data_IF_638610260286
#
_entry.id   IF_638610260286
#
_cell.length_a   1.000
_cell.length_b   1.000
_cell.length_c   1.000
_cell.angle_alpha   90.00
_cell.angle_beta   90.00
_cell.angle_gamma   90.00
#
_symmetry.space_group_name_H-M   'P 1'
#
loop_
_entity.id
_entity.type
_entity.pdbx_description
1 polymer ?
#
# COMPACT_ATOMS: atom_id res chain seq x y z
N UNK A 1 -12.88 12.20 -12.56
CA UNK A 1 -11.94 13.29 -12.82
C UNK A 1 -12.28 14.21 -11.86
N UNK A 2 -10.98 14.68 -11.30
CA UNK A 2 -11.01 16.17 -9.92
C UNK A 2 -11.16 15.84 -8.48
N UNK A 3 -10.86 14.76 -8.90
CA UNK A 3 -10.20 14.25 -7.04
C UNK A 3 -9.37 14.65 -6.85
N UNK A 4 -9.53 15.45 -5.65
CA UNK A 4 -8.69 16.30 -4.80
C UNK A 4 -7.77 15.78 -3.65
N UNK A 5 -6.49 15.40 -3.91
CA UNK A 5 -6.14 14.63 -3.17
C UNK A 5 -5.21 15.39 -2.05
N UNK A 6 -5.66 14.91 -0.55
CA UNK A 6 -5.18 15.28 0.76
C UNK A 6 -3.49 14.99 0.69
N UNK A 7 -2.62 15.59 0.94
CA UNK A 7 -1.14 15.13 1.46
C UNK A 7 -0.93 15.43 2.37
N UNK A 8 -0.44 14.78 3.65
CA UNK A 8 -0.11 14.99 4.57
C UNK A 8 1.21 14.72 4.95
N UNK A 9 2.13 15.73 4.83
CA UNK A 9 3.27 16.17 5.57
C UNK A 9 3.55 17.90 5.85
N UNK A 10 4.66 17.49 6.96
CA UNK A 10 5.22 18.70 7.39
C UNK A 10 6.27 19.33 6.04
N UNK A 11 6.82 18.70 5.72
CA UNK A 11 7.76 19.00 4.67
C UNK A 11 7.39 19.66 3.11
N UNK A 12 7.27 21.18 3.22
CA UNK A 12 6.64 21.67 2.12
C UNK A 12 7.79 21.21 1.03
N UNK A 13 9.24 20.70 0.77
CA UNK A 13 9.78 20.60 -0.13
C UNK A 13 9.80 19.20 -0.86
N UNK A 14 9.62 17.82 0.24
CA UNK A 14 8.81 16.91 -0.27
C UNK A 14 7.18 17.26 -0.70
N UNK A 15 6.79 18.11 -0.68
CA UNK A 15 5.08 18.23 -1.22
C UNK A 15 5.30 18.46 -2.51
N UNK A 16 6.08 20.00 -2.58
CA UNK A 16 6.17 20.29 -3.77
C UNK A 16 6.91 19.43 -4.91
N UNK A 17 7.69 18.46 -4.81
CA UNK A 17 8.72 17.43 -5.88
C UNK A 17 7.18 16.77 -6.28
N UNK A 18 6.27 16.56 -5.08
CA UNK A 18 5.06 15.15 -5.52
C UNK A 18 4.44 16.03 -6.35
N UNK A 19 4.21 16.93 -5.94
CA UNK A 19 3.06 18.14 -6.97
C UNK A 19 4.00 18.43 -8.18
N UNK A 20 4.98 18.55 -8.69
CA UNK A 20 5.50 18.75 -10.14
C UNK A 20 5.59 17.22 -10.32
N UNK A 21 5.64 16.20 -10.42
CA UNK A 21 5.33 14.75 -10.62
C UNK A 21 4.14 15.35 -11.46
N UNK A 22 2.77 15.47 -11.12
CA UNK A 22 1.94 15.57 -11.83
C UNK A 22 1.77 16.62 -12.99
N UNK A 23 0.93 16.80 -13.80
CA UNK A 23 0.94 17.34 -14.86
C UNK A 23 0.57 18.68 -14.42
N UNK A 24 0.98 20.03 -15.19
CA UNK A 24 0.52 21.13 -15.06
C UNK A 24 -1.15 21.45 -14.32
N UNK A 25 -1.83 21.04 -15.72
CA UNK A 25 -3.08 20.82 -15.07
C UNK A 25 -3.77 20.22 -13.74
N UNK A 26 -3.23 19.45 -13.41
CA UNK A 26 -3.48 18.49 -12.59
C UNK A 26 -2.67 18.80 -10.90
N UNK A 27 -1.91 19.41 -10.67
CA UNK A 27 -1.38 19.99 -9.75
C UNK A 27 -1.66 21.18 -8.48
N UNK A 28 -3.28 21.33 -9.16
CA UNK A 28 -3.83 22.13 -7.86
C UNK A 28 -4.93 21.29 -7.32
N UNK A 29 -5.02 20.25 -7.44
CA UNK A 29 -5.63 18.54 -7.50
C UNK A 29 -5.13 18.45 -6.43
N UNK A 30 -4.12 18.15 -5.73
CA UNK A 30 -2.58 17.76 -4.66
C UNK A 30 -2.28 19.00 -3.65
N UNK A 31 -3.08 18.46 -2.25
CA UNK A 31 -3.18 19.87 -1.45
C UNK A 31 -2.31 18.99 -0.23
N UNK A 32 -1.47 20.07 0.24
CA UNK A 32 -0.78 19.88 1.27
C UNK A 32 -1.72 20.24 2.69
N UNK A 33 -1.54 19.21 3.62
CA UNK A 33 -2.00 19.55 4.52
C UNK A 33 -0.80 19.06 6.08
N UNK A 34 -1.14 19.67 6.74
CA UNK A 34 0.07 19.36 8.40
C UNK A 34 -0.92 18.40 9.46
N UNK A 35 -1.77 18.26 9.26
CA UNK A 35 -3.06 17.87 10.88
C UNK A 35 -4.20 16.90 10.03
N UNK A 36 -4.27 15.87 10.91
CA UNK A 36 -5.30 14.55 10.35
C UNK A 36 -6.87 15.47 9.85
N UNK A 37 -7.04 16.90 10.77
CA UNK A 37 -8.28 17.13 10.95
C UNK A 37 -8.52 17.33 9.64
N UNK A 38 -7.81 17.83 8.73
CA UNK A 38 -8.16 18.29 7.41
C UNK A 38 -8.76 17.29 6.71
N UNK A 39 -8.47 16.36 6.83
CA UNK A 39 -9.43 14.99 6.43
C UNK A 39 -10.61 14.70 7.02
N UNK A 40 -11.32 15.00 7.46
CA UNK A 40 -12.66 14.72 8.29
C UNK A 40 -13.56 14.63 7.86
N UNK A 41 -13.81 14.88 6.22
CA UNK A 41 -14.61 14.89 5.05
C UNK A 41 -13.67 14.27 4.01
N UNK A 42 -12.61 12.94 4.36
CA UNK A 42 -12.06 11.88 3.57
C UNK A 42 -13.01 10.91 3.64
N UNK A 43 -13.38 9.50 2.54
CA UNK A 43 -14.02 8.43 2.74
C UNK A 43 -12.85 7.56 2.98
N UNK A 44 -11.82 8.01 1.82
CA UNK A 44 -10.80 7.38 1.26
C UNK A 44 -9.83 7.72 2.21
N UNK A 45 -9.05 6.92 2.55
CA UNK A 45 -7.51 7.30 3.57
C UNK A 45 -6.17 6.38 2.56
N UNK A 46 -5.31 6.97 2.37
CA UNK A 46 -3.99 5.64 1.72
C UNK A 46 -3.30 6.28 2.53
N UNK A 47 -2.49 5.27 3.47
CA UNK A 47 -2.01 4.67 4.94
C UNK A 47 -0.58 4.14 5.06
N UNK A 48 0.47 5.16 4.44
CA UNK A 48 1.84 4.24 4.75
C UNK A 48 2.79 4.56 5.83
N UNK A 49 1.88 5.12 7.23
CA UNK A 49 2.48 4.80 8.34
C UNK A 49 1.68 4.36 9.39
N UNK A 50 1.97 3.94 10.83
CA UNK A 50 1.43 4.20 11.77
C UNK A 50 0.08 5.17 12.16
N UNK A 51 -0.86 4.79 12.58
CA UNK A 51 -1.52 5.89 12.81
C UNK A 51 -2.16 5.14 14.40
N UNK A 52 -2.24 6.09 15.51
CA UNK A 52 -2.88 6.07 16.80
C UNK A 52 -4.65 6.35 16.85
N UNK A 53 -5.37 6.00 17.37
CA UNK A 53 -6.70 5.79 17.89
C UNK A 53 -7.17 7.48 17.58
N UNK A 54 -6.50 8.63 18.12
CA UNK A 54 -6.54 9.80 17.95
C UNK A 54 -6.58 10.15 16.60
N UNK A 55 -5.50 9.77 15.62
CA UNK A 55 -5.43 10.59 14.44
C UNK A 55 -6.52 9.83 13.26
N UNK A 56 -6.98 8.51 14.06
CA UNK A 56 -7.92 7.78 13.31
C UNK A 56 -9.08 8.53 13.06
N UNK A 57 -9.96 8.77 14.76
CA UNK A 57 -10.79 9.74 15.06
C UNK A 57 -11.58 11.14 14.00
N UNK A 58 -10.26 10.92 13.32
CA UNK A 58 -10.83 12.36 11.96
C UNK A 58 -11.29 11.58 11.12
N UNK A 59 -10.97 10.71 10.73
CA UNK A 59 -12.15 10.18 9.47
C UNK A 59 -13.37 9.88 10.20
N UNK A 60 -14.04 10.16 8.71
CA UNK A 60 -15.59 10.41 8.62
C UNK A 60 -16.06 8.41 8.97
N UNK A 61 -17.73 8.40 9.02
CA UNK A 61 -18.07 7.56 9.18
C UNK A 61 -17.67 6.66 7.66
N UNK A 62 -17.44 5.67 7.81
CA UNK A 62 -17.71 4.97 6.45
C UNK A 62 -16.61 4.92 5.78
N UNK A 63 -15.49 5.59 5.99
CA UNK A 63 -14.13 6.28 5.82
C UNK A 63 -13.28 4.12 5.41
N UNK A 64 -12.93 3.99 4.19
CA UNK A 64 -11.96 2.83 3.74
C UNK A 64 -10.77 3.22 4.32
N UNK A 65 -9.82 2.47 4.82
CA UNK A 65 -8.16 2.90 5.46
C UNK A 65 -7.69 1.67 4.15
N UNK A 66 -7.30 2.37 2.96
CA UNK A 66 -6.25 1.63 2.12
C UNK A 66 -4.58 1.75 3.22
N UNK A 67 -4.62 0.31 3.52
CA UNK A 67 -3.00 0.87 4.35
C UNK A 67 -2.33 -0.38 3.62
N UNK A 68 -0.58 0.00 3.77
CA UNK A 68 0.68 -0.98 3.29
C UNK A 68 1.49 -0.88 4.22
N UNK A 69 0.51 -0.13 5.51
CA UNK A 69 2.15 -0.39 6.57
C UNK A 69 2.17 -1.66 7.25
N UNK A 70 3.42 -2.19 7.61
CA UNK A 70 3.63 -3.61 7.73
C UNK A 70 3.84 -2.98 9.65
N UNK A 71 3.72 -4.24 10.45
CA UNK A 71 2.41 -4.19 10.49
C UNK A 71 0.98 -3.54 10.56
N UNK A 72 0.23 -3.77 10.47
CA UNK A 72 -0.95 -2.92 9.94
C UNK A 72 -1.53 -2.08 11.23
N UNK A 73 -2.15 -0.96 10.51
CA UNK A 73 -2.52 -0.48 11.61
C UNK A 73 -3.84 -0.97 12.87
N UNK A 74 -4.00 -0.79 13.94
CA UNK A 74 -4.97 -1.08 14.68
C UNK A 74 -6.60 -0.77 14.55
N UNK A 75 -7.35 -1.48 14.02
CA UNK A 75 -8.69 -1.10 13.64
C UNK A 75 -9.62 -0.65 15.00
N UNK A 76 -9.59 0.80 15.10
CA UNK A 76 -10.09 1.68 16.14
C UNK A 76 -11.52 1.73 15.99
N UNK A 77 -11.90 2.26 14.37
CA UNK A 77 -12.57 2.72 13.90
C UNK A 77 -14.11 2.01 13.72
N UNK A 78 -14.94 1.94 14.70
CA UNK A 78 -15.92 0.64 14.43
C UNK A 78 -16.87 0.90 13.18
N UNK A 79 -17.47 1.73 12.36
CA UNK A 79 -17.86 2.57 11.52
C UNK A 79 -16.78 2.34 10.02
N UNK A 80 -15.95 2.23 10.31
CA UNK A 80 -15.16 2.14 9.06
C UNK A 80 -14.96 0.68 8.71
N UNK A 81 -14.12 0.50 7.74
CA UNK A 81 -13.36 -0.46 6.81
C UNK A 81 -11.84 -0.40 6.83
N UNK A 82 -10.91 -1.56 6.98
CA UNK A 82 -9.26 -1.36 6.71
C UNK A 82 -9.21 -2.71 5.20
N UNK A 83 -8.60 -2.54 4.77
CA UNK A 83 -8.01 -2.96 4.08
C UNK A 83 -7.05 -4.12 4.43
N UNK A 84 -7.03 -5.06 4.14
CA UNK A 84 -5.95 -6.04 4.38
C UNK A 84 -4.20 -5.77 3.57
N UNK A 85 -3.23 -6.14 4.51
CA UNK A 85 -2.32 -5.93 4.40
C UNK A 85 -2.04 -7.45 1.98
N UNK A 86 -1.43 -6.14 0.94
CA UNK A 86 -1.08 -7.22 0.00
C UNK A 86 0.00 -7.85 0.21
N UNK A 87 -0.44 -9.72 0.29
CA UNK A 87 -0.01 -10.81 0.53
C UNK A 87 -0.11 -11.85 -0.58
N UNK A 88 0.84 -12.63 -0.50
CA UNK A 88 1.04 -13.76 -1.54
C UNK A 88 0.99 -15.15 -1.13
N UNK A 89 0.17 -16.12 -1.31
CA UNK A 89 0.95 -17.38 -0.70
C UNK A 89 2.14 -18.01 -1.73
N UNK A 90 2.73 -18.58 -1.31
CA UNK A 90 3.85 -19.30 -2.02
C UNK A 90 3.56 -20.49 -2.44
N UNK A 91 4.04 -21.63 -3.70
CA UNK A 91 4.25 -22.72 -3.89
C UNK A 91 4.65 -23.44 -2.71
N UNK A 92 3.82 -24.91 -2.97
CA UNK A 92 4.13 -25.55 -1.70
C UNK A 92 5.08 -26.43 -1.44
N UNK A 93 6.06 -26.34 -2.30
CA UNK A 93 7.27 -26.64 -2.02
C UNK A 93 8.56 -26.27 -1.80
N UNK A 94 7.97 -24.66 -1.78
CA UNK A 94 9.14 -23.67 -1.21
C UNK A 94 9.70 -24.19 -0.26
N UNK A 95 10.96 -24.37 0.20
CA UNK A 95 11.50 -23.96 1.47
C UNK A 95 12.54 -22.93 1.92
N UNK A 96 12.88 -22.89 2.90
CA UNK A 96 13.77 -21.60 3.72
C UNK A 96 13.24 -20.46 3.80
N UNK A 97 11.86 -20.50 3.28
CA UNK A 97 12.31 -18.88 3.48
C UNK A 97 10.66 -18.53 4.38
N UNK A 98 10.72 -19.35 5.87
CA UNK A 98 9.90 -19.15 6.79
C UNK A 98 9.68 -18.18 7.66
N UNK A 99 11.32 -17.02 7.59
CA UNK A 99 11.59 -16.19 8.33
C UNK A 99 10.97 -14.94 7.37
N UNK A 100 10.53 -15.28 6.05
CA UNK A 100 10.18 -14.28 5.31
C UNK A 100 8.22 -14.14 5.74
N UNK A 101 7.33 -14.95 6.40
CA UNK A 101 5.97 -15.27 6.71
C UNK A 101 6.33 -14.10 7.39
N UNK A 102 6.94 -14.01 8.35
CA UNK A 102 7.38 -12.73 9.51
C UNK A 102 5.60 -12.84 10.69
N UNK A 103 4.62 -11.87 10.10
CA UNK A 103 3.52 -12.56 11.13
C UNK A 103 2.07 -12.85 10.16
N UNK A 104 2.67 -13.48 9.08
CA UNK A 104 1.34 -14.01 8.28
C UNK A 104 1.86 -15.54 8.36
N UNK A 105 0.05 -16.22 8.03
CA UNK A 105 0.76 -18.09 7.95
C UNK A 105 1.54 -18.77 6.97
N UNK A 106 1.51 -19.68 7.98
CA UNK A 106 2.65 -20.56 6.60
C UNK A 106 2.46 -20.64 5.31
N UNK A 107 3.40 -20.01 4.75
CA UNK A 107 3.59 -20.08 3.57
C UNK A 107 2.80 -19.31 2.90
N UNK A 108 2.42 -17.55 3.53
CA UNK A 108 2.27 -16.56 3.01
C UNK A 108 2.99 -15.67 2.99
N UNK A 109 3.54 -14.66 2.17
CA UNK A 109 4.53 -13.93 2.43
C UNK A 109 3.55 -12.53 1.98
N UNK A 110 4.51 -11.12 2.53
CA UNK A 110 4.34 -9.97 1.92
C UNK A 110 4.06 -9.84 0.49
N UNK A 111 3.27 -9.18 0.17
CA UNK A 111 3.40 -8.88 -1.16
C UNK A 111 4.79 -8.01 -1.99
N UNK A 112 5.93 -7.28 -1.01
CA UNK A 112 6.66 -6.90 -1.16
C UNK A 112 8.28 -7.99 -0.89
N UNK A 113 8.11 -9.19 -0.21
CA UNK A 113 8.61 -10.09 -0.18
C UNK A 113 8.20 -10.85 -1.36
N UNK A 114 7.57 -11.41 -2.04
CA UNK A 114 7.00 -11.96 -2.96
C UNK A 114 7.44 -11.31 -4.52
N UNK A 115 7.75 -9.92 -4.33
CA UNK A 115 8.31 -9.14 -5.40
C UNK A 115 9.16 -9.58 -5.57
N UNK A 116 10.05 -9.48 -4.20
CA UNK A 116 11.72 -9.85 -4.38
C UNK A 116 12.03 -11.24 -4.89
N UNK A 117 11.34 -11.75 -4.56
CA UNK A 117 11.19 -13.04 -4.88
C UNK A 117 11.14 -13.69 -6.62
N UNK A 118 9.98 -12.64 -7.20
CA UNK A 118 9.72 -12.81 -8.07
C UNK A 118 10.75 -12.07 -9.29
N UNK A 119 11.93 -10.96 -8.68
CA UNK A 119 12.57 -10.25 -9.58
C UNK A 119 14.05 -11.52 -9.06
N UNK A 120 14.27 -11.93 -8.27
CA UNK A 120 14.86 -12.93 -8.12
C UNK A 120 15.13 -14.04 -10.09
N UNK A 121 13.88 -14.39 -9.62
CA UNK A 121 13.42 -15.95 -10.49
C UNK A 121 13.47 -15.16 -11.70
N UNK A 122 13.02 -13.83 -12.27
CA UNK A 122 12.88 -13.30 -13.69
C UNK A 122 14.63 -12.87 -13.92
N UNK A 123 15.80 -12.86 -12.85
CA UNK A 123 16.99 -12.46 -13.62
C UNK A 123 16.48 -10.68 -13.83
N UNK A 124 15.61 -10.01 -13.40
CA UNK A 124 16.06 -8.43 -13.30
C UNK A 124 16.80 -7.89 -12.99
N UNK A 125 17.50 -7.17 -13.52
CA UNK A 125 18.39 -6.03 -12.67
C UNK A 125 18.16 -4.70 -12.89
N UNK A 126 17.14 -4.40 -12.77
CA UNK A 126 16.78 -2.96 -12.30
C UNK A 126 16.70 -2.87 -11.05
N UNK A 127 16.76 -1.75 -10.22
CA UNK A 127 16.43 -1.48 -8.54
C UNK A 127 14.54 -1.62 -8.48
N UNK A 128 14.46 -1.73 -7.39
CA UNK A 128 13.55 -2.86 -7.23
C UNK A 128 12.67 -1.27 -5.98
N UNK A 129 13.73 -0.73 -5.84
CA UNK A 129 13.24 0.76 -4.61
C UNK A 129 13.41 2.43 -5.89
N UNK A 130 11.85 2.18 -5.54
CA UNK A 130 11.75 3.76 -6.31
C UNK A 130 10.53 4.54 -6.42
N UNK A 131 10.21 5.24 -7.74
CA UNK A 131 8.73 5.15 -8.03
C UNK A 131 8.28 4.11 -8.71
N UNK A 132 7.31 3.88 -8.25
CA UNK A 132 6.47 2.81 -9.14
C UNK A 132 6.32 2.63 -10.85
N UNK A 133 7.06 1.46 -11.56
CA UNK A 133 6.60 1.84 -12.60
C UNK A 133 5.17 0.81 -13.10
N UNK A 134 4.25 2.00 -13.07
CA UNK A 134 2.90 1.53 -13.61
C UNK A 134 2.86 0.74 -14.97
N UNK A 135 3.71 0.86 -15.59
CA UNK A 135 3.59 -0.45 -16.89
C UNK A 135 3.51 -1.46 -16.91
N UNK A 136 4.77 -1.76 -15.76
CA UNK A 136 5.67 -3.16 -14.92
C UNK A 136 4.29 -3.73 -14.34
N UNK A 137 3.33 -3.07 -14.02
CA UNK A 137 2.76 -3.98 -13.00
C UNK A 137 1.44 -5.24 -13.33
N UNK A 138 1.47 -5.33 -14.51
CA UNK A 138 1.03 -6.59 -15.56
C UNK A 138 1.71 -7.61 -15.65
N UNK A 139 3.23 -7.03 -16.15
CA UNK A 139 4.22 -7.74 -15.96
C UNK A 139 4.85 -8.14 -14.72
N UNK A 140 4.75 -7.92 -14.12
CA UNK A 140 5.18 -8.62 -12.89
C UNK A 140 4.22 -9.15 -11.97
N UNK A 141 3.10 -8.95 -12.00
CA UNK A 141 1.97 -10.08 -11.87
C UNK A 141 1.77 -11.50 -12.75
N UNK A 142 2.08 -11.54 -13.65
CA UNK A 142 1.76 -12.58 -14.94
C UNK A 142 2.93 -13.60 -14.26
N UNK A 143 4.66 -12.53 -14.34
CA UNK A 143 5.54 -13.51 -14.03
C UNK A 143 5.62 -13.95 -12.22
N UNK A 144 4.83 -12.96 -11.55
CA UNK A 144 4.04 -14.03 -9.65
C UNK A 144 3.22 -15.43 -10.23
N UNK A 145 2.37 -15.25 -11.26
CA UNK A 145 1.12 -16.18 -11.20
C UNK A 145 2.10 -17.49 -12.03
N UNK A 146 2.79 -17.11 -12.93
CA UNK A 146 3.95 -18.44 -13.79
C UNK A 146 4.66 -18.95 -12.65
N UNK A 147 5.33 -18.07 -11.57
CA UNK A 147 5.84 -19.08 -10.92
C UNK A 147 4.67 -19.42 -9.75
N UNK A 148 3.38 -20.05 -9.82
CA UNK A 148 2.49 -20.43 -8.46
C UNK A 148 2.47 -19.61 -7.48
N UNK A 149 2.65 -18.23 -7.65
CA UNK A 149 2.45 -17.06 -6.52
C UNK A 149 0.96 -17.15 -6.64
N UNK A 150 0.57 -16.73 -5.41
CA UNK A 150 -1.28 -16.76 -5.65
C UNK A 150 -1.71 -15.64 -4.88
N UNK A 151 -2.62 -14.49 -5.00
CA UNK A 151 -2.87 -13.42 -4.23
C UNK A 151 -3.47 -14.30 -3.12
N UNK A 152 -3.47 -13.73 -1.41
CA UNK A 152 -4.21 -14.21 -0.73
C UNK A 152 -5.40 -13.80 -1.03
N UNK A 153 -6.84 -14.11 -1.41
CA UNK A 153 -8.07 -13.55 -1.17
C UNK A 153 -8.57 -13.07 0.20
N UNK A 154 -9.28 -11.93 0.47
CA UNK A 154 -9.81 -11.95 1.77
C UNK A 154 -11.14 -12.17 1.64
N UNK A 155 -10.91 -13.77 2.46
CA UNK A 155 -12.36 -14.37 2.61
C UNK A 155 -13.24 -13.24 3.34
N UNK A 156 -14.23 -13.07 2.37
CA UNK A 156 -14.59 -12.48 3.35
C UNK A 156 -15.41 -13.51 4.53
N UNK A 157 -15.42 -13.62 5.76
CA UNK A 157 -16.07 -13.69 7.03
C UNK A 157 -17.59 -12.95 7.01
#
# INVERSE_FOLDING_TARGET
RGVRVLMLTLSVERFQRIQREAPAEFQNYLVQVTKYNAAQHCKTWIVGKWLTPREQSWAPAGTHFHQFVVPPILNFRRNCTYGDLAAMRLPKDVQGLGHCEYTMDRGVVHACHAGGVVHMLEGWEHHEVGAIDVDRIDLVWEAAMKYGLRPVSSSQN
#
